data_IF_034444075374
#
_entry.id   IF_034444075374
#
_cell.length_a   1.000
_cell.length_b   1.000
_cell.length_c   1.000
_cell.angle_alpha   90.00
_cell.angle_beta   90.00
_cell.angle_gamma   90.00
#
_symmetry.space_group_name_H-M   'P 1'
#
loop_
_entity.id
_entity.type
_entity.pdbx_description
1 polymer ?
#
# COMPACT_ATOMS: atom_id res chain seq x y z
N UNK A 1 -33.47 -14.84 -40.82
CA UNK A 1 -34.11 -15.23 -39.55
C UNK A 1 -33.27 -14.65 -38.50
N UNK A 2 -34.22 -13.39 -38.34
CA UNK A 2 -33.72 -11.94 -37.45
C UNK A 2 -34.13 -12.73 -35.68
N UNK A 3 -32.55 -13.09 -35.03
CA UNK A 3 -32.89 -13.13 -33.51
C UNK A 3 -33.66 -12.25 -32.83
N UNK A 4 -34.82 -12.73 -32.12
CA UNK A 4 -35.89 -11.23 -31.50
C UNK A 4 -35.00 -11.90 -30.10
N UNK A 5 -33.91 -10.38 -29.94
CA UNK A 5 -33.36 -10.21 -28.38
C UNK A 5 -34.35 -10.07 -27.56
N UNK A 6 -34.86 -10.48 -26.57
CA UNK A 6 -35.74 -10.40 -25.68
C UNK A 6 -34.83 -9.65 -25.03
N UNK A 7 -36.36 -8.24 -25.05
CA UNK A 7 -36.19 -7.24 -24.03
C UNK A 7 -35.66 -7.60 -22.78
N UNK A 8 -34.67 -7.08 -21.77
CA UNK A 8 -34.66 -7.18 -20.42
C UNK A 8 -35.55 -6.61 -19.66
N UNK A 9 -36.46 -6.72 -18.93
CA UNK A 9 -37.75 -6.70 -18.21
C UNK A 9 -37.30 -5.15 -17.39
N UNK A 10 -37.83 -3.79 -17.83
CA UNK A 10 -36.95 -2.53 -17.17
C UNK A 10 -36.46 -2.87 -15.63
N UNK A 11 -37.82 -3.93 -14.40
CA UNK A 11 -37.73 -3.98 -13.32
C UNK A 11 -36.31 -4.86 -12.73
N UNK A 12 -35.65 -5.24 -14.24
CA UNK A 12 -34.22 -5.58 -14.02
C UNK A 12 -33.05 -5.00 -14.63
N UNK A 13 -33.26 -3.81 -15.11
CA UNK A 13 -31.90 -3.15 -15.44
C UNK A 13 -31.61 -2.26 -14.49
N UNK A 14 -32.46 -1.90 -13.41
CA UNK A 14 -31.93 -1.13 -12.65
C UNK A 14 -30.56 -2.06 -11.95
N UNK A 15 -31.02 -2.28 -11.39
CA UNK A 15 -30.45 -3.26 -10.21
C UNK A 15 -28.71 -3.79 -10.93
N UNK A 16 -29.40 -4.59 -12.61
CA UNK A 16 -28.10 -4.92 -13.23
C UNK A 16 -27.03 -3.75 -12.99
N UNK A 17 -27.90 -2.05 -13.60
CA UNK A 17 -26.86 -1.26 -13.53
C UNK A 17 -25.78 -0.27 -12.49
N UNK A 18 -26.74 -0.63 -11.50
CA UNK A 18 -25.98 -0.38 -10.28
C UNK A 18 -25.22 -1.52 -10.10
N UNK A 19 -25.42 -2.24 -10.46
CA UNK A 19 -24.08 -3.60 -9.67
C UNK A 19 -22.89 -3.25 -11.21
N UNK A 20 -23.56 -3.10 -12.07
CA UNK A 20 -22.18 -3.13 -13.04
C UNK A 20 -21.59 -1.14 -12.67
N UNK A 21 -21.91 -0.73 -12.44
CA UNK A 21 -21.27 0.54 -12.00
C UNK A 21 -20.23 0.59 -10.61
N UNK A 22 -20.54 -0.32 -9.50
CA UNK A 22 -20.03 -1.03 -8.73
C UNK A 22 -18.89 -2.01 -9.11
N UNK A 23 -19.20 -2.57 -9.91
CA UNK A 23 -18.21 -3.46 -10.53
C UNK A 23 -17.30 -3.02 -11.21
N UNK A 24 -17.47 -1.27 -11.52
CA UNK A 24 -16.66 -0.85 -12.76
C UNK A 24 -15.55 0.40 -11.51
N UNK A 25 -16.31 0.78 -10.82
CA UNK A 25 -15.37 1.59 -9.73
C UNK A 25 -14.48 0.57 -8.96
N UNK A 26 -14.87 -0.92 -8.60
CA UNK A 26 -14.21 -1.56 -7.89
C UNK A 26 -12.86 -2.06 -8.96
N UNK A 27 -12.99 -2.20 -10.13
CA UNK A 27 -11.89 -2.64 -11.17
C UNK A 27 -11.06 -0.95 -11.67
N UNK A 28 -12.00 0.20 -11.23
CA UNK A 28 -10.68 1.12 -11.44
C UNK A 28 -10.11 1.39 -10.19
N UNK A 29 -10.61 1.08 -9.38
CA UNK A 29 -9.58 1.25 -7.95
C UNK A 29 -8.40 0.48 -8.22
N UNK A 30 -8.59 -1.15 -8.12
CA UNK A 30 -7.63 -2.04 -8.40
C UNK A 30 -6.99 -1.69 -9.57
N UNK A 31 -7.05 -1.39 -10.35
CA UNK A 31 -6.18 -0.48 -11.72
C UNK A 31 -5.50 0.11 -11.35
N UNK A 32 -5.73 0.96 -10.16
CA UNK A 32 -4.96 2.31 -9.81
C UNK A 32 -4.45 2.40 -8.36
N UNK A 33 -4.65 1.59 -7.72
CA UNK A 33 -4.27 0.78 -6.56
C UNK A 33 -2.58 1.38 -6.40
N UNK A 34 -1.88 1.41 -6.95
CA UNK A 34 0.00 1.65 -6.82
C UNK A 34 -0.24 3.17 -6.58
N UNK A 35 -0.97 3.70 -7.93
CA UNK A 35 -0.68 5.41 -7.86
C UNK A 35 -2.02 6.20 -6.21
N UNK A 36 -3.05 5.23 -6.16
CA UNK A 36 -3.79 5.48 -4.76
C UNK A 36 -2.88 5.25 -3.33
N UNK A 37 -2.01 4.17 -3.15
CA UNK A 37 -1.07 4.52 -2.59
C UNK A 37 0.32 5.31 -2.10
N UNK A 38 0.80 5.68 -3.47
CA UNK A 38 1.51 6.79 -3.69
C UNK A 38 1.10 8.03 -3.24
N UNK A 39 -0.04 8.26 -3.43
CA UNK A 39 -0.93 9.97 -3.39
C UNK A 39 -1.45 9.69 -1.88
N UNK A 40 -1.77 8.95 -1.28
CA UNK A 40 -2.10 8.73 0.17
C UNK A 40 -0.65 8.68 1.38
N UNK A 41 0.32 7.64 0.84
CA UNK A 41 1.67 7.95 1.72
C UNK A 41 2.37 9.51 1.37
N UNK A 42 1.87 9.70 -0.05
CA UNK A 42 2.48 11.42 -0.12
C UNK A 42 2.14 12.50 1.23
N UNK A 43 0.80 12.00 1.85
CA UNK A 43 0.20 13.15 2.73
C UNK A 43 0.90 12.63 3.89
N UNK A 44 1.42 11.63 4.41
CA UNK A 44 1.65 11.58 6.08
C UNK A 44 3.13 11.65 6.06
N UNK A 45 3.81 11.33 4.38
CA UNK A 45 5.57 10.93 4.57
C UNK A 45 6.25 11.95 4.19
N UNK A 46 7.36 13.01 4.41
CA UNK A 46 7.93 13.84 3.18
C UNK A 46 8.88 13.23 2.98
N UNK A 47 8.56 12.49 1.70
CA UNK A 47 8.96 11.68 0.57
C UNK A 47 8.17 11.19 -0.34
N UNK A 48 8.65 9.87 -1.08
CA UNK A 48 8.19 9.57 -2.17
C UNK A 48 8.05 7.55 -2.08
N UNK A 49 6.73 7.15 -2.10
CA UNK A 49 6.63 6.01 -2.47
C UNK A 49 6.44 5.62 -3.62
N UNK A 50 7.51 4.48 -4.00
CA UNK A 50 7.24 4.21 -5.35
C UNK A 50 6.62 2.57 -5.44
N UNK A 51 6.11 2.24 -6.45
CA UNK A 51 5.41 0.45 -6.30
C UNK A 51 5.63 0.22 -7.46
N UNK A 52 6.26 -0.84 -7.83
CA UNK A 52 5.33 -1.03 -9.87
C UNK A 52 4.43 -2.05 -9.53
N UNK A 53 4.55 -3.17 -8.57
CA UNK A 53 2.85 -4.12 -8.83
C UNK A 53 2.29 -4.04 -7.35
N UNK A 54 1.18 -4.16 -7.19
CA UNK A 54 0.71 -5.31 -5.97
C UNK A 54 -0.30 -6.01 -6.47
N UNK A 55 -0.34 -7.09 -5.51
CA UNK A 55 -1.22 -8.02 -6.30
C UNK A 55 -1.77 -8.48 -4.85
N UNK A 56 -3.44 -8.51 -5.14
CA UNK A 56 -4.07 -8.45 -4.54
C UNK A 56 -4.63 -9.70 -4.26
N UNK A 57 -4.21 -10.19 -3.64
CA UNK A 57 -4.76 -12.14 -2.74
C UNK A 57 -5.89 -11.54 -1.73
N UNK A 58 -6.75 -11.83 -1.90
CA UNK A 58 -7.36 -11.48 -0.53
C UNK A 58 -6.94 -11.51 1.10
N UNK A 59 -6.48 -12.50 1.03
CA UNK A 59 -5.65 -12.71 3.06
C UNK A 59 -4.50 -12.38 2.57
N UNK A 60 -3.85 -12.74 1.56
CA UNK A 60 -2.40 -12.40 1.71
C UNK A 60 -1.68 -10.99 0.12
N UNK A 61 -2.04 -10.05 0.43
CA UNK A 61 -2.03 -8.80 -0.49
C UNK A 61 -0.29 -8.93 -0.54
N UNK A 62 0.02 -9.21 -1.77
CA UNK A 62 1.95 -8.85 -2.30
C UNK A 62 2.04 -7.49 -2.70
N UNK A 63 2.95 -6.37 -2.16
CA UNK A 63 3.30 -5.28 -3.22
C UNK A 63 4.92 -5.98 -3.39
N UNK A 64 5.64 -5.60 -4.59
CA UNK A 64 6.28 -5.69 -5.56
C UNK A 64 7.11 -4.50 -5.68
N UNK A 65 8.74 -4.35 -6.04
CA UNK A 65 9.37 -3.19 -6.18
C UNK A 65 8.91 -2.39 -5.27
N UNK A 66 8.96 -2.00 -4.01
CA UNK A 66 8.83 -0.99 -3.16
C UNK A 66 10.07 -0.53 -3.15
N UNK A 67 9.96 1.09 -3.33
CA UNK A 67 11.20 2.01 -2.76
C UNK A 67 10.34 3.46 -2.24
N UNK A 68 11.49 3.51 -1.03
CA UNK A 68 11.02 4.44 -0.35
C UNK A 68 11.78 5.95 -0.74
N UNK A 69 11.26 7.04 -1.12
CA UNK A 69 12.38 8.21 -0.85
C UNK A 69 12.71 9.11 -0.27
N UNK A 70 13.80 9.72 0.18
CA UNK A 70 13.68 10.82 0.90
C UNK A 70 12.81 12.22 0.32
N UNK A 71 13.00 13.60 0.95
CA UNK A 71 13.03 14.36 -0.11
C UNK A 71 13.64 14.86 -0.96
N UNK A 72 15.02 14.55 -1.14
CA UNK A 72 15.56 14.81 -2.41
C UNK A 72 15.94 13.54 -3.11
N UNK A 73 15.65 12.46 -3.27
CA UNK A 73 15.10 11.70 -4.18
C UNK A 73 16.55 10.42 -3.96
N UNK A 74 16.84 10.37 -1.84
CA UNK A 74 17.86 9.66 -2.05
C UNK A 74 16.79 8.13 -1.69
N UNK A 75 17.20 6.58 -1.63
CA UNK A 75 16.92 5.66 -1.36
C UNK A 75 16.86 5.64 -0.21
N UNK A 76 15.66 5.37 0.56
CA UNK A 76 15.73 5.19 2.05
C UNK A 76 15.36 3.80 2.21
N UNK A 77 14.61 3.12 1.53
CA UNK A 77 14.57 1.97 1.59
C UNK A 77 13.77 0.76 0.31
N UNK A 78 14.35 -0.22 0.21
CA UNK A 78 14.06 -0.88 -0.90
C UNK A 78 13.48 -2.12 -0.63
N UNK A 79 12.61 -2.52 -1.23
CA UNK A 79 12.38 -3.94 -1.09
C UNK A 79 11.56 -4.77 -2.45
N UNK A 80 11.92 -6.16 -2.92
CA UNK A 80 11.55 -6.49 -3.87
C UNK A 80 10.25 -7.47 -3.63
N UNK A 81 9.64 -7.40 -2.66
CA UNK A 81 8.35 -8.01 -2.42
C UNK A 81 8.08 -7.55 -0.44
N UNK A 82 7.35 -7.42 -0.60
CA UNK A 82 6.64 -7.19 0.95
C UNK A 82 5.01 -7.91 1.16
N UNK A 83 4.71 -8.84 1.45
CA UNK A 83 3.77 -9.48 1.84
C UNK A 83 3.06 -9.46 3.07
N UNK A 84 1.66 -8.83 2.94
CA UNK A 84 0.66 -8.95 4.55
C UNK A 84 0.21 -9.93 4.39
N UNK A 85 -0.25 -10.56 5.93
CA UNK A 85 -1.36 -11.46 5.97
C UNK A 85 -1.93 -10.62 6.80
N UNK A 86 -3.53 -11.18 6.44
CA UNK A 86 -4.75 -9.85 6.91
C UNK A 86 -5.75 -10.90 6.87
N UNK A 87 -6.32 -11.10 8.35
CA UNK A 87 -7.54 -11.56 8.95
C UNK A 87 -8.89 -10.91 8.89
N UNK A 88 -9.63 -11.34 7.93
CA UNK A 88 -10.95 -10.90 7.73
C UNK A 88 -11.59 -10.22 8.96
N UNK A 89 -11.13 -10.17 10.46
CA UNK A 89 -11.63 -9.86 11.90
C UNK A 89 -10.54 -8.58 11.95
N UNK A 90 -9.27 -8.56 11.56
CA UNK A 90 -8.76 -7.11 11.45
C UNK A 90 -8.33 -6.53 10.33
N UNK A 91 -9.09 -6.74 9.00
CA UNK A 91 -9.53 -6.04 7.98
C UNK A 91 -10.53 -4.92 8.39
N UNK A 92 -11.42 -5.05 9.14
CA UNK A 92 -12.41 -4.59 9.84
C UNK A 92 -12.53 -3.75 10.73
N UNK A 93 -11.19 -3.46 11.09
CA UNK A 93 -10.92 -2.83 12.27
C UNK A 93 -9.42 -2.18 11.45
N UNK A 94 -9.27 -1.99 10.36
CA UNK A 94 -7.81 -1.31 9.64
C UNK A 94 -6.81 -2.04 10.13
N UNK A 95 -6.24 -3.32 10.59
CA UNK A 95 -5.32 -3.72 11.16
C UNK A 95 -4.66 -4.89 10.00
N UNK A 96 -3.00 -5.17 10.35
CA UNK A 96 -2.49 -6.03 9.47
C UNK A 96 -2.24 -7.11 10.78
N UNK A 97 -2.50 -8.09 10.86
CA UNK A 97 -1.84 -9.50 11.49
C UNK A 97 -0.51 -8.98 11.34
N UNK A 98 0.52 -9.56 10.12
CA UNK A 98 1.86 -9.72 10.01
C UNK A 98 2.42 -9.24 8.63
N UNK A 99 2.90 -8.28 8.76
CA UNK A 99 4.35 -7.81 7.15
C UNK A 99 5.45 -8.38 7.38
N UNK A 100 5.84 -9.52 6.20
CA UNK A 100 6.69 -9.65 5.84
C UNK A 100 7.54 -9.22 5.08
N UNK A 101 8.74 -8.69 5.16
CA UNK A 101 9.46 -8.26 4.48
C UNK A 101 11.28 -8.94 3.99
N UNK A 102 10.77 -9.27 2.76
CA UNK A 102 12.08 -9.93 2.71
C UNK A 102 13.15 -9.36 1.66
N UNK A 103 14.51 -9.65 1.76
CA UNK A 103 15.53 -8.99 0.86
C UNK A 103 15.56 -7.32 0.63
N UNK A 104 15.44 -6.83 1.97
CA UNK A 104 14.94 -5.37 2.23
C UNK A 104 16.63 -4.43 2.37
N UNK A 105 16.56 -3.74 1.74
CA UNK A 105 17.99 -2.21 1.32
C UNK A 105 17.18 -1.43 2.53
N UNK A 106 17.98 -1.16 3.63
CA UNK A 106 17.95 0.08 4.69
C UNK A 106 19.39 1.37 4.67
N UNK A 107 18.53 2.02 3.86
CA UNK A 107 20.00 3.28 4.05
C UNK A 107 19.65 4.12 5.08
N UNK A 108 20.26 4.21 5.79
CA UNK A 108 20.46 4.77 7.35
C UNK A 108 21.62 5.97 6.85
N UNK A 109 21.38 7.41 7.07
CA UNK A 109 22.33 8.41 7.27
C UNK A 109 22.25 9.58 8.52
N UNK A 110 23.23 9.28 8.81
CA UNK A 110 23.23 10.11 10.30
C UNK A 110 23.89 11.79 9.57
N UNK A 111 23.06 13.05 9.84
CA UNK A 111 23.89 13.95 9.33
C UNK A 111 24.76 14.53 10.24
N UNK A 112 25.29 15.97 9.89
CA UNK A 112 26.16 16.16 11.01
C UNK A 112 25.77 16.83 12.22
N UNK A 113 24.40 17.01 12.43
CA UNK A 113 23.80 17.81 13.06
C UNK A 113 23.38 16.59 14.21
N UNK A 114 23.76 15.10 13.74
CA UNK A 114 23.60 13.84 14.54
C UNK A 114 21.73 13.43 14.30
N UNK A 115 21.50 14.02 13.41
CA UNK A 115 19.52 13.39 12.70
C UNK A 115 19.75 12.09 12.12
N UNK A 116 19.03 11.65 12.03
CA UNK A 116 18.62 10.63 11.43
C UNK A 116 18.08 10.15 10.31
N UNK A 117 18.47 10.50 8.84
CA UNK A 117 17.20 10.70 7.65
C UNK A 117 16.08 9.92 8.35
N UNK A 118 15.68 8.87 8.35
CA UNK A 118 14.11 8.51 9.15
C UNK A 118 13.38 9.14 9.84
N UNK A 119 14.01 10.05 10.43
CA UNK A 119 13.27 11.20 11.81
C UNK A 119 12.63 12.33 10.74
N UNK A 120 12.98 12.73 9.43
CA UNK A 120 12.32 13.42 8.68
C UNK A 120 11.62 13.11 7.75
N UNK A 121 11.20 11.91 7.95
CA UNK A 121 9.84 11.32 6.68
C UNK A 121 8.49 11.70 8.00
N UNK A 122 8.51 11.79 9.26
CA UNK A 122 7.32 11.53 9.66
C UNK A 122 6.19 13.22 9.45
N UNK A 123 5.62 13.56 8.12
CA UNK A 123 4.76 15.07 8.56
C UNK A 123 3.93 15.48 9.40
N UNK A 124 3.44 14.30 10.33
CA UNK A 124 2.84 14.61 11.60
C UNK A 124 3.41 14.44 12.46
N UNK A 125 3.21 15.47 13.65
CA UNK A 125 3.72 15.71 14.64
C UNK A 125 2.29 14.56 15.49
N UNK A 126 2.55 13.44 15.67
CA UNK A 126 1.54 12.31 16.44
C UNK A 126 1.26 12.97 17.74
N UNK A 127 0.51 13.40 18.37
CA UNK A 127 0.52 13.43 19.70
C UNK A 127 -0.77 12.20 20.48
N UNK A 128 -1.21 11.97 19.09
CA UNK A 128 -2.36 11.26 19.35
C UNK A 128 -1.60 9.34 19.46
N UNK A 129 -1.72 9.09 20.24
CA UNK A 129 -1.00 7.33 20.38
C UNK A 129 -2.25 6.73 19.12
N UNK A 130 -1.97 6.77 18.37
CA UNK A 130 -2.46 5.56 17.36
C UNK A 130 -2.41 4.61 17.72
N UNK A 131 -3.44 3.35 18.09
CA UNK A 131 -2.81 1.81 18.30
C UNK A 131 -2.06 1.90 16.87
N UNK A 132 -0.85 1.08 16.91
CA UNK A 132 -0.21 0.28 16.40
C UNK A 132 -0.83 -0.40 14.65
N UNK A 133 -1.33 0.12 13.60
CA UNK A 133 -2.03 -0.84 12.71
C UNK A 133 -1.18 -2.25 12.30
N UNK A 134 -0.17 -2.54 12.55
CA UNK A 134 0.66 -3.54 12.23
C UNK A 134 0.73 -4.19 13.68
N UNK A 135 0.60 -5.86 13.37
CA UNK A 135 0.56 -6.41 15.18
C UNK A 135 2.13 -7.09 14.82
N UNK A 136 2.61 -7.46 14.07
CA UNK A 136 3.48 -8.26 13.67
C UNK A 136 4.15 -7.79 12.62
N UNK A 137 6.10 -7.38 12.84
CA UNK A 137 6.42 -7.69 11.43
C UNK A 137 7.54 -8.64 11.34
N UNK A 138 7.53 -9.35 10.04
CA UNK A 138 9.15 -10.48 10.33
C UNK A 138 9.71 -10.15 9.35
N UNK A 139 11.20 -9.81 8.79
CA UNK A 139 12.11 -9.27 8.28
C UNK A 139 13.14 -10.51 8.17
N UNK A 140 13.21 -10.61 6.74
CA UNK A 140 14.92 -11.60 6.38
C UNK A 140 15.46 -11.08 5.42
N UNK A 141 16.48 -11.34 5.19
CA UNK A 141 17.63 -11.02 4.39
C UNK A 141 17.57 -9.55 4.63
N UNK A 142 17.90 -9.18 5.51
CA UNK A 142 17.43 -7.11 5.32
C UNK A 142 18.85 -6.55 5.08
N UNK A 143 19.63 -5.90 4.17
CA UNK A 143 20.57 -5.14 4.46
C UNK A 143 20.60 -3.66 4.98
N UNK A 144 21.55 -3.36 6.23
CA UNK A 144 21.54 -2.34 6.73
C UNK A 144 22.21 -1.36 6.36
N UNK A 145 22.44 -0.45 5.14
CA UNK A 145 23.82 -0.09 4.86
C UNK A 145 23.40 1.96 6.02
N UNK A 146 24.87 1.66 6.95
CA UNK A 146 24.67 3.21 7.53
C UNK A 146 25.89 3.46 7.26
N UNK A 147 25.97 5.06 6.64
CA UNK A 147 26.86 6.41 6.76
C UNK A 147 26.46 7.30 8.20
N UNK A 148 28.10 8.00 8.31
CA UNK A 148 27.85 8.48 9.17
C UNK A 148 28.83 9.83 8.75
#
# INVERSE_FOLDING_TARGET
MLNSIKKIPKKFSIPLFIFAVIVFIITAVLLNLEKIVEKVSARFINGTVVIEDIDLSFSKPVVKNITLYDDKNNVLFNSPEVTANISFKNLTKGRIDELNVNSAIVNVVRDKDGIINFTKLSKTKSEEKTKNPINKVITSNVRVNYED
#
